data_IF_831178539976
#
_entry.id   IF_831178539976
#
_cell.length_a   1.000
_cell.length_b   1.000
_cell.length_c   1.000
_cell.angle_alpha   90.00
_cell.angle_beta   90.00
_cell.angle_gamma   90.00
#
_symmetry.space_group_name_H-M   'P 1'
#
loop_
_entity.id
_entity.type
_entity.pdbx_description
1 polymer ?
#
# COMPACT_ATOMS: atom_id res chain seq x y z
N UNK A 1 6.32 6.78 41.63
CA UNK A 1 5.73 6.00 39.99
C UNK A 1 5.81 5.81 39.26
N UNK A 2 6.06 5.21 37.91
CA UNK A 2 6.36 5.19 36.34
C UNK A 2 5.42 5.60 35.74
N UNK A 3 5.31 6.49 34.57
CA UNK A 3 4.75 6.62 34.40
C UNK A 3 3.89 5.71 33.14
N UNK A 4 2.90 4.93 33.34
CA UNK A 4 2.27 4.21 32.27
C UNK A 4 2.31 5.03 31.12
N UNK A 5 3.14 4.51 30.05
CA UNK A 5 2.40 4.49 28.61
C UNK A 5 1.98 3.84 28.20
N UNK A 6 0.50 4.81 27.56
CA UNK A 6 -0.51 3.94 26.80
C UNK A 6 -0.36 3.72 25.54
N UNK A 7 -0.03 2.61 24.85
CA UNK A 7 -0.33 2.54 22.98
C UNK A 7 -1.67 2.38 22.32
N UNK A 8 -2.05 3.52 21.48
CA UNK A 8 -3.39 3.80 20.62
C UNK A 8 -2.79 2.55 19.53
N UNK A 9 -3.62 1.69 18.89
CA UNK A 9 -2.95 0.94 17.92
C UNK A 9 -4.79 0.66 17.48
N UNK A 10 -4.68 0.66 15.83
CA UNK A 10 -5.56 0.59 15.34
C UNK A 10 -5.18 -0.43 13.54
N UNK A 11 -5.76 -1.36 13.35
CA UNK A 11 -5.55 -1.66 12.33
C UNK A 11 -7.13 -2.07 11.20
N UNK A 12 -7.16 -1.11 10.64
CA UNK A 12 -8.56 -1.18 9.37
C UNK A 12 -7.91 -2.54 8.34
N UNK A 13 -8.87 -3.22 8.41
CA UNK A 13 -8.81 -4.37 6.84
C UNK A 13 -9.77 -4.38 6.27
N UNK A 14 -9.27 -4.52 4.68
CA UNK A 14 -10.30 -4.73 3.65
C UNK A 14 -9.93 -6.17 3.24
N UNK A 15 -11.35 -6.73 3.27
CA UNK A 15 -11.69 -8.03 2.43
C UNK A 15 -11.97 -7.40 1.40
N UNK A 16 -10.63 -7.76 0.72
CA UNK A 16 -10.71 -8.10 -1.03
C UNK A 16 -11.22 -9.54 -1.65
N UNK A 17 -12.61 -9.30 -2.44
CA UNK A 17 -13.14 -10.67 -2.37
C UNK A 17 -12.48 -11.15 -3.63
N UNK A 18 -11.69 -12.53 -3.49
CA UNK A 18 -11.17 -13.45 -4.11
C UNK A 18 -10.35 -12.86 -5.20
N UNK A 19 -9.24 -13.07 -5.19
CA UNK A 19 -8.32 -12.71 -6.92
C UNK A 19 -8.68 -13.86 -7.57
N UNK A 20 -9.30 -13.26 -8.15
CA UNK A 20 -9.89 -13.70 -9.80
C UNK A 20 -8.74 -13.98 -11.00
N UNK A 21 -7.94 -13.28 -10.49
CA UNK A 21 -6.73 -13.17 -11.53
C UNK A 21 -5.14 -12.70 -10.73
N UNK A 22 -3.75 -12.73 -11.05
CA UNK A 22 -2.85 -12.23 -11.03
C UNK A 22 -2.09 -10.90 -11.27
N UNK A 23 -2.51 -10.17 -11.67
CA UNK A 23 -2.99 -8.30 -11.95
C UNK A 23 -1.93 -7.91 -10.66
N UNK A 24 -2.16 -8.42 -9.97
CA UNK A 24 -1.59 -7.16 -8.47
C UNK A 24 -2.82 -6.39 -7.77
N UNK A 25 -3.92 -6.18 -8.51
CA UNK A 25 -4.32 -5.04 -8.65
C UNK A 25 -4.66 -4.82 -6.93
N UNK A 26 -5.38 -5.49 -5.76
CA UNK A 26 -5.02 -5.37 -4.40
C UNK A 26 -3.70 -4.81 -3.93
N UNK A 27 -2.59 -4.83 -4.30
CA UNK A 27 -1.11 -4.63 -4.20
C UNK A 27 -1.01 -3.25 -4.55
N UNK A 28 -1.44 -3.43 -5.86
CA UNK A 28 -1.57 -1.49 -6.28
C UNK A 28 -2.21 -0.72 -5.81
N UNK A 29 -3.69 -1.20 -5.73
CA UNK A 29 -4.53 -0.39 -5.30
C UNK A 29 -4.14 -0.13 -3.36
N UNK A 30 -3.29 -0.64 -2.64
CA UNK A 30 -2.68 -0.25 -1.28
C UNK A 30 -1.77 0.40 -1.37
N UNK A 31 -0.91 0.91 -2.74
CA UNK A 31 -0.02 1.88 -2.49
C UNK A 31 -1.08 3.30 -3.29
N UNK A 32 -1.50 3.34 -4.50
CA UNK A 32 -2.72 3.94 -4.98
C UNK A 32 -3.33 4.95 -4.15
N UNK A 33 -3.88 3.80 -2.73
CA UNK A 33 -4.70 4.85 -1.75
C UNK A 33 -3.95 6.00 -0.73
N UNK A 34 -2.76 5.25 -0.83
CA UNK A 34 -2.43 6.30 0.12
C UNK A 34 -1.38 7.57 -0.64
N UNK A 35 -1.35 7.79 -2.08
CA UNK A 35 -1.09 8.63 -2.30
C UNK A 35 -1.95 9.89 -2.96
N UNK A 36 -2.87 10.36 -1.60
CA UNK A 36 -3.95 11.20 -1.45
C UNK A 36 -5.56 10.86 -1.45
N UNK A 37 -6.15 11.67 -0.88
CA UNK A 37 -7.70 11.57 -0.80
C UNK A 37 -8.27 13.03 -1.16
N UNK A 38 -9.69 12.44 -1.06
CA UNK A 38 -10.73 13.87 -0.85
C UNK A 38 -10.29 15.06 -0.13
N UNK A 39 -10.06 14.32 1.23
CA UNK A 39 -9.80 15.80 2.18
C UNK A 39 -8.50 16.09 2.24
N UNK A 40 -7.38 14.84 2.28
CA UNK A 40 -5.97 15.24 2.05
C UNK A 40 -5.29 15.03 0.21
N UNK A 41 -5.33 16.13 -0.34
CA UNK A 41 -4.92 15.95 -2.16
C UNK A 41 -4.00 16.44 -2.40
N UNK A 42 -3.07 15.85 -1.21
CA UNK A 42 -1.44 15.88 -1.14
C UNK A 42 -1.05 14.64 -2.40
N UNK A 43 0.12 15.45 -2.69
CA UNK A 43 0.63 13.82 -3.90
C UNK A 43 1.19 13.03 -2.69
N UNK A 44 2.08 12.99 -1.61
CA UNK A 44 2.45 11.89 -0.54
C UNK A 44 1.95 11.84 0.50
N UNK A 45 0.84 11.90 1.39
CA UNK A 45 0.22 11.90 2.64
C UNK A 45 1.08 10.95 3.54
N UNK A 46 1.00 10.26 3.26
CA UNK A 46 1.71 8.93 4.01
C UNK A 46 3.23 9.00 4.03
N UNK A 47 3.94 9.56 3.23
CA UNK A 47 4.93 10.11 3.81
C UNK A 47 5.56 11.20 4.29
N UNK A 48 4.32 12.42 4.34
CA UNK A 48 4.44 13.47 5.54
C UNK A 48 4.19 12.64 7.15
N UNK A 49 2.93 11.71 7.13
CA UNK A 49 2.78 11.09 8.65
C UNK A 49 4.23 10.89 8.75
N UNK A 50 5.03 10.08 7.69
CA UNK A 50 5.94 9.19 8.58
C UNK A 50 6.80 10.01 9.06
N UNK A 51 7.33 11.41 8.27
CA UNK A 51 7.86 12.83 8.83
C UNK A 51 7.65 13.27 10.05
N UNK A 52 6.05 13.59 9.96
CA UNK A 52 5.66 14.25 11.15
C UNK A 52 4.70 14.36 12.05
N UNK A 53 4.63 13.09 12.22
CA UNK A 53 3.36 12.68 13.53
C UNK A 53 4.30 11.90 14.37
N UNK A 54 3.95 11.99 15.88
CA UNK A 54 4.31 11.11 16.55
C UNK A 54 4.04 9.67 16.82
N UNK A 55 3.91 8.94 15.73
CA UNK A 55 3.58 7.57 14.74
C UNK A 55 4.46 6.59 15.85
N UNK A 56 4.03 5.00 16.60
CA UNK A 56 5.06 4.42 16.85
C UNK A 56 4.90 3.44 16.11
N UNK A 57 4.03 3.32 15.05
CA UNK A 57 3.59 1.93 13.57
C UNK A 57 2.88 2.83 12.70
N UNK A 58 3.62 2.76 11.59
CA UNK A 58 2.63 2.99 10.23
C UNK A 58 3.22 2.03 9.13
N UNK A 59 2.17 1.54 8.55
CA UNK A 59 2.18 0.22 7.11
C UNK A 59 1.04 0.30 6.44
N UNK A 60 1.18 -0.43 5.58
CA UNK A 60 0.00 -1.12 4.40
C UNK A 60 0.47 -2.38 4.18
N UNK A 61 -0.28 -3.43 4.26
CA UNK A 61 0.16 -4.60 3.55
C UNK A 61 -1.02 -4.93 3.18
N UNK A 62 -0.30 -6.01 2.00
CA UNK A 62 -1.07 -6.90 1.25
C UNK A 62 -0.78 -8.37 1.08
N UNK A 63 -1.74 -9.03 1.64
CA UNK A 63 -1.99 -10.39 1.92
C UNK A 63 -2.94 -11.37 0.94
N UNK A 64 -2.59 -12.44 0.60
CA UNK A 64 -3.39 -12.88 -0.69
C UNK A 64 -4.89 -12.54 -0.71
N UNK A 65 -5.87 -12.71 0.22
CA UNK A 65 -6.68 -12.62 0.98
C UNK A 65 -7.49 -10.83 1.21
N UNK A 66 -6.91 -10.34 1.47
CA UNK A 66 -7.28 -9.17 2.01
C UNK A 66 -5.84 -8.49 2.34
N UNK A 67 -6.27 -6.71 2.41
CA UNK A 67 -5.33 -5.91 2.60
C UNK A 67 -5.57 -4.92 3.93
N UNK A 68 -4.25 -4.60 4.52
CA UNK A 68 -4.49 -4.28 6.11
C UNK A 68 -3.61 -2.89 6.06
N UNK A 69 -4.53 -1.76 6.71
CA UNK A 69 -3.67 -0.50 6.93
C UNK A 69 -3.41 -0.10 8.43
N UNK A 70 -2.64 -0.70 8.91
CA UNK A 70 -2.69 -0.92 10.78
C UNK A 70 -1.79 0.85 10.84
N UNK A 71 -2.43 1.52 11.85
CA UNK A 71 -1.63 2.99 12.51
C UNK A 71 -1.49 2.17 14.08
N UNK A 72 -0.36 3.10 14.50
CA UNK A 72 -0.34 2.97 16.15
C UNK A 72 0.58 4.40 16.65
N UNK A 73 0.00 4.83 17.92
CA UNK A 73 1.09 6.27 18.22
C UNK A 73 -0.01 5.76 19.92
N UNK A 74 1.36 7.00 20.68
CA UNK A 74 1.68 6.59 22.34
C UNK A 74 0.43 8.00 22.45
N UNK A 75 0.34 8.86 21.35
CA UNK A 75 0.13 10.41 21.44
C UNK A 75 -1.79 10.22 21.08
N UNK A 76 -2.56 10.20 22.22
CA UNK A 76 -3.89 10.17 21.76
C UNK A 76 -4.42 11.03 20.42
N UNK A 77 -3.95 12.56 20.41
CA UNK A 77 -4.60 13.58 19.12
C UNK A 77 -3.88 13.26 17.93
N UNK A 78 -2.43 12.63 17.72
CA UNK A 78 -1.82 12.15 16.97
C UNK A 78 -2.63 10.88 16.42
N UNK A 79 -3.00 9.91 16.99
CA UNK A 79 -3.62 8.62 16.79
C UNK A 79 -5.04 9.13 15.86
N UNK A 80 -5.72 10.01 16.86
CA UNK A 80 -6.81 10.44 15.46
C UNK A 80 -6.71 11.33 14.48
N UNK A 81 -5.55 11.60 14.13
CA UNK A 81 -4.71 12.35 13.24
C UNK A 81 -4.57 11.47 12.33
N UNK A 82 -3.75 10.35 12.70
CA UNK A 82 -3.76 9.04 11.52
C UNK A 82 -4.96 8.29 10.89
N UNK A 83 -5.86 7.88 12.16
CA UNK A 83 -7.22 7.34 11.90
C UNK A 83 -7.92 8.40 10.58
N UNK A 84 -7.82 9.18 11.27
CA UNK A 84 -8.87 10.13 9.74
C UNK A 84 -7.80 10.49 8.71
N UNK A 85 -6.92 10.71 8.46
CA UNK A 85 -5.80 10.48 6.94
C UNK A 85 -6.37 8.70 6.78
N UNK A 86 -5.70 8.01 7.29
CA UNK A 86 -6.20 6.74 6.85
C UNK A 86 -7.26 6.13 6.13
N UNK A 87 -8.78 6.55 7.00
CA UNK A 87 -10.02 6.55 6.56
C UNK A 87 -10.41 7.31 5.73
N UNK A 88 -9.86 8.62 5.16
CA UNK A 88 -10.19 9.28 3.90
C UNK A 88 -9.62 8.57 2.71
N UNK A 89 -8.64 8.29 2.79
CA UNK A 89 -7.55 8.06 2.16
C UNK A 89 -8.22 6.45 1.62
N UNK A 90 -8.74 5.58 2.19
CA UNK A 90 -9.41 4.43 1.76
C UNK A 90 -10.30 4.26 1.16
N UNK A 91 -11.26 5.00 1.65
CA UNK A 91 -12.62 5.00 1.16
C UNK A 91 -12.59 6.12 0.16
N UNK A 92 -12.10 7.79 0.04
CA UNK A 92 -11.72 8.47 -0.77
C UNK A 92 -10.54 8.47 -1.68
N UNK A 93 -9.98 7.96 -2.00
CA UNK A 93 -8.50 7.46 -2.11
C UNK A 93 -8.67 8.61 -3.65
N UNK A 94 -7.67 9.81 -4.23
CA UNK A 94 -7.76 10.45 -5.31
C UNK A 94 -7.35 9.47 -6.22
N UNK A 95 -6.86 8.38 -6.14
CA UNK A 95 -6.18 7.66 -7.71
C UNK A 95 -7.58 7.32 -8.73
N UNK A 96 -8.67 6.88 -7.51
CA UNK A 96 -10.00 6.85 -8.79
C UNK A 96 -10.36 7.63 -9.98
N UNK A 97 -9.93 9.51 -9.35
CA UNK A 97 -9.82 10.39 -10.28
C UNK A 97 -8.68 10.72 -11.26
N UNK A 98 -8.01 9.82 -10.56
CA UNK A 98 -6.52 10.70 -11.58
C UNK A 98 -5.66 9.15 -11.47
N UNK A 99 -6.16 8.52 -12.93
CA UNK A 99 -5.37 7.25 -13.50
C UNK A 99 -4.16 7.44 -13.53
N UNK A 100 -3.36 8.70 -13.50
CA UNK A 100 -1.90 9.07 -13.80
C UNK A 100 -1.39 8.47 -12.62
N UNK A 101 -1.93 8.73 -11.47
CA UNK A 101 -1.29 7.66 -9.84
C UNK A 101 -1.83 6.29 -9.95
N UNK A 102 -2.71 5.92 -10.47
CA UNK A 102 -2.63 4.55 -10.51
C UNK A 102 -1.55 3.47 -11.56
N UNK A 103 -1.20 4.32 -12.27
CA UNK A 103 -0.47 3.83 -13.04
C UNK A 103 0.74 4.29 -12.71
N UNK A 104 1.65 5.11 -11.87
CA UNK A 104 2.45 5.24 -11.34
C UNK A 104 2.88 4.21 -10.68
N UNK A 105 1.64 3.98 -9.77
CA UNK A 105 1.63 2.67 -8.01
C UNK A 105 1.95 1.68 -9.17
N UNK A 106 1.32 1.63 -9.92
CA UNK A 106 1.12 0.31 -10.99
C UNK A 106 1.85 -0.34 -11.49
N UNK A 107 1.71 0.08 -13.18
CA UNK A 107 2.97 -0.13 -14.19
C UNK A 107 2.51 0.79 -15.53
N UNK A 108 3.36 1.02 -16.12
CA UNK A 108 3.09 2.16 -17.20
C UNK A 108 4.35 1.98 -18.24
N UNK A 109 4.00 2.38 -19.46
CA UNK A 109 5.15 2.59 -20.54
C UNK A 109 5.82 3.72 -20.33
N UNK A 110 7.29 3.70 -20.38
CA UNK A 110 8.09 4.87 -20.45
C UNK A 110 9.07 4.89 -21.48
N UNK A 111 8.67 5.83 -22.26
CA UNK A 111 9.74 6.45 -23.45
C UNK A 111 10.03 7.50 -22.63
N UNK A 112 12.04 8.13 -22.41
CA UNK A 112 12.64 8.75 -22.45
C UNK A 112 13.02 9.26 -24.06
N UNK A 113 13.05 8.71 -24.78
CA UNK A 113 13.48 9.18 -26.22
C UNK A 113 12.60 8.79 -27.34
N UNK A 114 12.09 9.07 -28.72
CA UNK A 114 11.29 8.41 -29.30
C UNK A 114 12.13 7.49 -29.88
N UNK A 115 13.20 7.41 -29.90
CA UNK A 115 14.44 6.67 -30.69
C UNK A 115 14.71 5.28 -29.83
N UNK A 116 14.19 5.54 -28.48
CA UNK A 116 14.75 4.23 -27.68
C UNK A 116 13.90 3.20 -27.29
N UNK A 117 13.75 2.20 -26.69
CA UNK A 117 12.96 0.97 -26.98
C UNK A 117 11.89 1.43 -25.86
N UNK A 118 10.68 1.11 -25.96
CA UNK A 118 9.54 1.63 -24.89
C UNK A 118 10.14 0.44 -23.94
N UNK A 119 9.93 1.25 -22.73
CA UNK A 119 10.02 0.01 -21.05
C UNK A 119 9.01 0.29 -20.39
N UNK A 120 8.65 -0.73 -19.26
CA UNK A 120 7.89 -0.92 -18.20
C UNK A 120 8.63 -0.10 -16.75
N UNK A 121 7.93 0.42 -16.49
CA UNK A 121 7.89 0.96 -14.97
C UNK A 121 6.56 1.44 -14.37
N UNK A 122 7.11 1.37 -12.58
CA UNK A 122 5.75 1.32 -11.80
C UNK A 122 6.55 0.92 -10.55
N UNK A 123 6.07 1.38 -9.83
CA UNK A 123 6.39 1.32 -7.88
C UNK A 123 6.16 -0.39 -7.84
N UNK A 124 4.78 -0.92 -7.87
CA UNK A 124 4.46 -2.47 -7.23
C UNK A 124 5.16 -3.35 -8.54
N UNK A 125 5.48 -2.90 -10.08
CA UNK A 125 5.86 -3.89 -10.54
C UNK A 125 7.64 -3.68 -10.71
N UNK A 126 8.32 -2.81 -10.30
CA UNK A 126 9.57 -2.83 -9.78
C UNK A 126 9.83 -3.76 -8.37
N UNK A 127 8.69 -3.23 -7.51
CA UNK A 127 9.03 -4.35 -6.12
C UNK A 127 9.28 -6.09 -6.55
N UNK A 128 8.04 -6.26 -7.16
CA UNK A 128 7.78 -7.54 -7.13
C UNK A 128 8.69 -8.42 -8.82
N UNK A 129 9.37 -7.64 -9.15
CA UNK A 129 10.47 -8.03 -9.94
C UNK A 129 11.56 -8.11 -8.71
N UNK A 130 11.69 -7.38 -7.60
CA UNK A 130 12.70 -7.68 -7.04
C UNK A 130 12.47 -9.20 -6.15
N UNK A 131 11.27 -8.91 -5.48
CA UNK A 131 10.52 -10.16 -4.59
C UNK A 131 10.85 -11.45 -5.77
N UNK A 132 10.37 -11.23 -7.08
CA UNK A 132 10.93 -12.59 -8.11
C UNK A 132 12.44 -13.24 -8.29
N UNK A 133 13.20 -11.80 -7.62
CA UNK A 133 14.83 -11.93 -7.67
C UNK A 133 15.34 -13.04 -6.63
N UNK A 134 14.41 -13.44 -5.67
CA UNK A 134 14.89 -14.29 -4.50
C UNK A 134 14.26 -15.66 -4.64
N UNK A 135 14.95 -16.78 -4.39
CA UNK A 135 14.88 -18.15 -4.91
C UNK A 135 13.62 -18.46 -3.64
N UNK A 136 14.27 -18.03 -2.69
CA UNK A 136 13.68 -18.19 -0.90
C UNK A 136 11.77 -17.89 -1.79
N UNK A 137 11.35 -16.68 -2.11
CA UNK A 137 10.00 -16.36 -2.46
C UNK A 137 9.15 -17.06 -4.01
N UNK A 138 10.05 -17.37 -4.55
CA UNK A 138 9.92 -18.42 -5.63
C UNK A 138 9.57 -19.66 -4.85
N UNK A 139 10.07 -20.50 -4.14
CA UNK A 139 9.80 -21.64 -3.58
C UNK A 139 8.84 -21.32 -2.81
N UNK A 140 8.64 -20.32 -1.89
CA UNK A 140 7.27 -19.94 -0.79
C UNK A 140 5.95 -19.77 -1.62
N UNK A 141 6.21 -19.27 -2.60
CA UNK A 141 4.61 -18.80 -3.50
C UNK A 141 4.74 -20.33 -4.21
N UNK A 142 5.31 -21.24 -4.71
CA UNK A 142 5.18 -22.86 -5.23
C UNK A 142 4.53 -23.33 -4.00
N UNK A 143 4.87 -23.66 -3.05
CA UNK A 143 4.45 -24.18 -1.90
C UNK A 143 2.93 -23.68 -1.95
N UNK A 144 2.64 -22.57 -2.00
CA UNK A 144 1.55 -21.81 -1.35
C UNK A 144 0.16 -22.14 -2.19
N UNK A 145 0.96 -21.95 -3.95
CA UNK A 145 0.14 -22.74 -4.85
C UNK A 145 -0.14 -24.08 -4.82
N UNK A 146 0.21 -25.26 -4.46
CA UNK A 146 0.11 -26.27 -4.40
C UNK A 146 -0.68 -26.87 -3.40
N UNK A 147 -0.32 -25.78 -2.04
CA UNK A 147 -1.18 -25.82 -1.38
C UNK A 147 -2.66 -25.84 -0.83
N UNK A 148 -2.48 -24.70 -1.53
CA UNK A 148 -3.78 -23.89 -1.59
C UNK A 148 -4.39 -23.89 -3.50
N UNK A 149 -4.40 -24.15 -4.83
CA UNK A 149 -4.47 -24.28 -6.03
C UNK A 149 -5.66 -23.58 -5.95
N UNK A 150 -6.50 -22.87 -5.42
CA UNK A 150 -7.50 -22.31 -5.50
C UNK A 150 -8.04 -21.13 -5.25
N UNK A 151 -6.85 -20.38 -4.39
CA UNK A 151 -6.47 -18.99 -3.96
C UNK A 151 -5.36 -18.01 -4.39
#
# INVERSE_FOLDING_TARGET
MAPTIKLYSFSFLIVLMVRKDSTGIPHILEHSVLCGSRKYPLKEPFVELLKGSLNTFLNAFTYPDRTCYPVASTNTKDFYNLVDVYFDAVFFPKCVEDFQTFQQEGWHFKLDNPSEDITYKGVVFNEMKGVYSQPDNILGRAAQQASSPFV
#
